data_IF_133580610971
#
_entry.id   IF_133580610971
#
_cell.length_a   1.000
_cell.length_b   1.000
_cell.length_c   1.000
_cell.angle_alpha   90.00
_cell.angle_beta   90.00
_cell.angle_gamma   90.00
#
_symmetry.space_group_name_H-M   'P 1'
#
loop_
_entity.id
_entity.type
_entity.pdbx_description
1 polymer ?
#
# COMPACT_ATOMS: atom_id res chain seq x y z
N UNK A 1 -36.70 42.94 37.17
CA UNK A 1 -35.67 42.61 37.51
C UNK A 1 -34.36 42.19 37.09
N UNK A 2 -33.43 43.53 36.23
CA UNK A 2 -32.30 42.99 35.63
C UNK A 2 -31.22 42.78 36.71
N UNK A 3 -30.80 41.34 37.08
CA UNK A 3 -29.53 40.87 37.42
C UNK A 3 -28.50 41.35 36.51
N UNK A 4 -27.80 42.60 36.57
CA UNK A 4 -26.62 42.38 36.32
C UNK A 4 -25.20 41.96 37.12
N UNK A 5 -25.22 40.53 36.80
CA UNK A 5 -24.44 40.14 37.25
C UNK A 5 -23.13 40.36 36.76
N UNK A 6 -22.26 41.14 37.86
CA UNK A 6 -20.86 41.65 37.44
C UNK A 6 -20.07 40.24 36.96
N UNK A 7 -19.98 39.92 35.42
CA UNK A 7 -19.65 38.84 34.68
C UNK A 7 -17.88 39.44 35.22
N UNK A 8 -17.61 38.36 35.81
CA UNK A 8 -16.11 37.76 36.17
C UNK A 8 -14.59 37.83 35.42
N UNK A 9 -13.74 38.85 35.49
CA UNK A 9 -13.03 39.36 34.46
C UNK A 9 -12.52 37.84 34.47
N UNK A 10 -11.94 36.62 35.26
CA UNK A 10 -11.69 35.17 35.29
C UNK A 10 -12.46 34.75 34.55
N UNK A 11 -13.39 34.57 34.56
CA UNK A 11 -14.46 34.15 33.60
C UNK A 11 -13.88 34.39 32.18
N UNK A 12 -14.05 35.53 31.65
CA UNK A 12 -13.66 36.11 30.45
C UNK A 12 -12.28 35.82 30.02
N UNK A 13 -11.63 35.81 30.97
CA UNK A 13 -9.87 35.09 30.66
C UNK A 13 -10.28 34.40 30.58
N UNK A 14 -10.76 33.08 31.10
CA UNK A 14 -10.66 31.48 30.79
C UNK A 14 -11.59 31.22 29.76
N UNK A 15 -12.55 32.19 29.03
CA UNK A 15 -13.21 31.63 27.95
C UNK A 15 -12.43 31.99 26.45
N UNK A 16 -11.45 32.95 26.62
CA UNK A 16 -10.49 33.24 25.62
C UNK A 16 -9.24 32.49 25.75
N UNK A 17 -8.75 32.31 26.86
CA UNK A 17 -7.74 31.19 27.01
C UNK A 17 -7.97 29.29 26.26
N UNK A 18 -9.52 29.41 26.69
CA UNK A 18 -9.66 28.15 26.29
C UNK A 18 -9.84 28.31 24.41
N UNK A 19 -10.52 29.33 24.05
CA UNK A 19 -10.52 29.10 22.60
C UNK A 19 -9.43 29.60 21.94
N UNK A 20 -8.67 30.29 22.26
CA UNK A 20 -7.11 29.86 22.45
C UNK A 20 -6.23 28.72 21.79
N UNK A 21 -6.52 28.23 22.60
CA UNK A 21 -6.30 27.16 23.24
C UNK A 21 -6.94 25.82 21.94
N UNK A 22 -8.10 26.01 22.12
CA UNK A 22 -8.75 24.90 20.83
C UNK A 22 -8.53 25.50 19.26
N UNK A 23 -8.33 26.64 18.98
CA UNK A 23 -7.90 27.03 17.84
C UNK A 23 -6.04 26.45 17.97
N UNK A 24 -5.35 26.76 18.16
CA UNK A 24 -3.70 26.12 18.51
C UNK A 24 -4.26 24.61 18.34
N UNK A 25 -4.68 23.82 18.68
CA UNK A 25 -4.93 22.44 19.09
C UNK A 25 -5.83 21.75 16.93
N UNK A 26 -6.41 22.30 17.06
CA UNK A 26 -6.75 22.64 15.89
C UNK A 26 -5.66 22.78 14.32
N UNK A 27 -4.80 23.95 15.02
CA UNK A 27 -4.00 23.88 13.84
C UNK A 27 -2.75 22.66 13.46
N UNK A 28 -2.76 22.33 15.01
CA UNK A 28 -1.44 21.21 15.09
C UNK A 28 -2.31 20.09 14.86
N UNK A 29 -3.61 19.45 14.98
CA UNK A 29 -4.37 18.37 14.60
C UNK A 29 -4.50 18.58 13.02
N UNK A 30 -4.88 19.51 12.27
CA UNK A 30 -4.25 19.87 10.57
C UNK A 30 -3.14 19.55 9.92
N UNK A 31 -2.33 20.03 10.83
CA UNK A 31 -0.69 20.16 10.36
C UNK A 31 -0.53 18.33 10.07
N UNK A 32 -0.89 17.57 11.52
CA UNK A 32 -0.41 16.07 11.99
C UNK A 32 -1.56 15.54 10.59
N UNK A 33 -2.57 15.70 10.55
CA UNK A 33 -3.56 15.22 9.58
C UNK A 33 -2.88 15.18 8.15
N UNK A 34 -2.44 16.59 7.90
CA UNK A 34 -1.93 16.87 6.62
C UNK A 34 -0.52 15.47 6.40
N UNK A 35 0.40 15.46 7.31
CA UNK A 35 1.53 14.16 7.35
C UNK A 35 1.02 13.11 7.26
N UNK A 36 0.32 13.08 7.98
CA UNK A 36 -0.54 11.29 8.07
C UNK A 36 -0.69 11.51 6.84
N UNK A 37 -1.68 11.85 6.42
CA UNK A 37 -2.16 11.59 4.72
C UNK A 37 -0.94 11.50 3.53
N UNK A 38 0.00 12.78 3.90
CA UNK A 38 1.01 12.57 2.87
C UNK A 38 2.00 11.23 3.20
N UNK A 39 2.05 10.59 4.73
CA UNK A 39 2.54 8.99 4.34
C UNK A 39 2.35 8.43 3.88
N UNK A 40 0.73 8.36 4.55
CA UNK A 40 -0.48 7.20 3.60
C UNK A 40 -0.25 6.82 1.97
N UNK A 41 -0.03 8.58 1.28
CA UNK A 41 -0.01 8.27 -0.19
C UNK A 41 0.97 7.81 -0.57
N UNK A 42 2.59 8.23 -0.03
CA UNK A 42 3.52 7.24 -0.31
C UNK A 42 3.95 6.02 -0.30
N UNK A 43 3.10 5.27 0.91
CA UNK A 43 2.96 4.05 1.05
C UNK A 43 1.92 3.47 0.21
N UNK A 44 0.93 4.24 -0.29
CA UNK A 44 -0.15 3.28 -1.11
C UNK A 44 0.21 3.69 -2.09
N UNK A 45 1.39 4.59 -2.62
CA UNK A 45 1.49 4.48 -3.96
C UNK A 45 2.96 3.37 -4.03
N UNK A 46 3.53 3.26 -3.32
CA UNK A 46 4.67 2.07 -3.11
C UNK A 46 4.30 1.06 -2.88
N UNK A 47 3.40 0.54 -2.14
CA UNK A 47 2.34 -0.77 -1.88
C UNK A 47 1.97 -1.13 -3.36
N UNK A 48 1.00 -0.13 -4.07
CA UNK A 48 0.51 -0.47 -5.32
C UNK A 48 1.55 -0.26 -6.71
N UNK A 49 2.50 0.09 -6.41
CA UNK A 49 3.70 -0.28 -7.55
C UNK A 49 4.10 -1.52 -7.20
N UNK A 50 4.44 -1.93 -6.09
CA UNK A 50 5.22 -3.16 -5.93
C UNK A 50 4.19 -4.57 -6.02
N UNK A 51 2.09 -4.25 -5.26
CA UNK A 51 1.53 -5.08 -5.79
C UNK A 51 1.07 -5.30 -7.59
N UNK A 52 1.42 -3.82 -8.34
CA UNK A 52 0.93 -4.70 -9.59
C UNK A 52 2.00 -5.23 -9.85
N UNK A 53 3.15 -5.00 -9.69
CA UNK A 53 4.62 -5.77 -9.91
C UNK A 53 4.59 -7.37 -9.61
N UNK A 54 4.16 -7.66 -8.21
CA UNK A 54 3.67 -8.88 -8.41
C UNK A 54 2.86 -9.38 -8.88
N UNK A 55 1.65 -8.99 -8.66
CA UNK A 55 0.61 -9.15 -9.63
C UNK A 55 1.28 -9.92 -11.02
N UNK A 56 1.82 -8.81 -11.64
CA UNK A 56 1.87 -8.83 -13.12
C UNK A 56 3.31 -10.46 -12.81
N UNK A 57 4.23 -10.47 -12.30
CA UNK A 57 5.11 -11.85 -12.36
C UNK A 57 4.13 -12.84 -11.65
N UNK A 58 3.16 -13.16 -10.62
CA UNK A 58 2.30 -14.39 -10.78
C UNK A 58 1.41 -14.55 -12.09
N UNK A 59 1.08 -13.44 -12.75
CA UNK A 59 0.40 -13.68 -14.09
C UNK A 59 1.02 -14.65 -15.04
N UNK A 60 2.93 -13.56 -15.39
CA UNK A 60 3.56 -14.14 -16.44
C UNK A 60 4.19 -15.99 -15.92
N UNK A 61 4.66 -16.38 -14.66
CA UNK A 61 4.52 -17.48 -14.05
C UNK A 61 3.40 -18.84 -14.22
N UNK A 62 2.05 -18.24 -14.16
CA UNK A 62 1.20 -18.88 -14.80
C UNK A 62 0.95 -18.77 -16.15
N UNK A 63 1.31 -18.14 -16.71
CA UNK A 63 1.50 -18.25 -18.26
C UNK A 63 3.10 -18.79 -19.25
N UNK A 64 3.70 -19.09 -17.97
CA UNK A 64 4.94 -19.63 -18.45
C UNK A 64 4.15 -21.35 -18.15
N UNK A 65 4.27 -21.66 -16.95
CA UNK A 65 3.56 -23.01 -16.50
C UNK A 65 2.74 -23.44 -17.14
N UNK A 66 1.99 -22.88 -18.22
CA UNK A 66 1.06 -23.39 -19.15
C UNK A 66 1.45 -23.82 -20.33
N UNK A 67 2.80 -22.66 -20.79
CA UNK A 67 3.67 -22.94 -22.03
C UNK A 67 4.26 -24.49 -21.80
N UNK A 68 4.92 -24.59 -20.50
CA UNK A 68 5.92 -25.65 -20.85
C UNK A 68 5.03 -27.11 -20.34
N UNK A 69 3.61 -26.96 -20.69
CA UNK A 69 2.56 -28.11 -20.39
C UNK A 69 2.13 -28.48 -21.84
N UNK A 70 2.77 -27.89 -22.64
CA UNK A 70 2.67 -28.08 -24.19
C UNK A 70 2.77 -29.24 -24.54
N UNK A 71 1.85 -30.52 -25.11
CA UNK A 71 2.15 -31.62 -25.17
C UNK A 71 3.14 -31.69 -26.49
N UNK A 72 3.48 -30.79 -27.49
CA UNK A 72 4.17 -30.53 -28.53
C UNK A 72 5.93 -30.32 -28.42
N UNK A 73 6.28 -29.86 -26.71
CA UNK A 73 7.69 -29.00 -27.02
C UNK A 73 8.33 -30.29 -26.27
N UNK A 74 9.40 -30.57 -27.34
CA UNK A 74 10.61 -31.14 -27.11
C UNK A 74 11.57 -30.58 -25.94
N UNK A 75 11.48 -31.00 -24.76
CA UNK A 75 12.27 -30.52 -24.05
C UNK A 75 13.73 -31.27 -24.21
N UNK A 76 14.49 -30.64 -24.47
CA UNK A 76 16.08 -31.27 -24.11
C UNK A 76 16.31 -30.82 -23.11
N UNK A 77 16.70 -31.80 -22.23
CA UNK A 77 17.73 -31.63 -20.48
C UNK A 77 18.75 -32.18 -20.42
N UNK A 78 19.96 -31.04 -20.19
CA UNK A 78 21.18 -31.72 -19.68
C UNK A 78 21.11 -32.63 -18.77
N UNK A 79 21.71 -33.89 -18.70
CA UNK A 79 21.21 -34.89 -17.47
C UNK A 79 22.88 -35.09 -16.59
N UNK A 80 23.71 -34.17 -16.97
CA UNK A 80 25.27 -33.97 -16.89
C UNK A 80 26.54 -34.30 -17.60
N UNK A 81 27.85 -33.68 -17.69
CA UNK A 81 28.24 -33.82 -18.65
C UNK A 81 28.64 -33.59 -20.10
N UNK A 82 28.36 -34.42 -21.44
CA UNK A 82 28.49 -33.85 -22.71
C UNK A 82 26.66 -34.43 -23.00
N UNK A 83 25.82 -35.11 -22.33
CA UNK A 83 24.57 -35.53 -23.18
C UNK A 83 23.28 -34.65 -22.43
N UNK A 84 22.88 -34.51 -23.91
CA UNK A 84 21.25 -34.01 -23.65
C UNK A 84 20.29 -34.79 -24.33
N UNK A 85 18.69 -35.07 -23.42
CA UNK A 85 18.11 -35.92 -23.53
C UNK A 85 16.82 -35.35 -23.58
N UNK A 86 16.16 -35.67 -25.06
CA UNK A 86 15.21 -35.27 -25.56
C UNK A 86 13.67 -35.30 -24.32
N UNK A 87 13.08 -35.12 -23.94
CA UNK A 87 11.43 -35.69 -23.17
C UNK A 87 10.37 -34.80 -24.31
N UNK A 88 9.46 -35.63 -23.88
CA UNK A 88 7.82 -34.96 -24.92
C UNK A 88 7.77 -35.49 -26.20
N UNK A 89 9.02 -36.84 -26.70
CA UNK A 89 8.63 -37.17 -27.84
C UNK A 89 7.92 -38.33 -28.05
N UNK A 90 7.60 -39.16 -26.74
CA UNK A 90 6.71 -40.28 -26.56
C UNK A 90 5.55 -40.24 -25.75
N UNK A 91 4.51 -39.15 -25.78
CA UNK A 91 3.55 -38.56 -25.59
C UNK A 91 2.45 -38.77 -26.73
N UNK A 92 3.03 -38.70 -27.51
CA UNK A 92 2.23 -39.05 -29.36
C UNK A 92 1.91 -40.29 -29.45
N UNK A 93 0.31 -40.59 -28.86
CA UNK A 93 0.07 -42.34 -29.04
C UNK A 93 -1.54 -42.21 -28.42
#
# INVERSE_FOLDING_TARGET
MTNSAAVSPWRNLAWIAGALATSAAVVIGAVLAVLFAATVVVVGFIGSALFGLAAFAFRGRKAAGARNADPGLIEARNVGGHSWVAYGWNERR
#
